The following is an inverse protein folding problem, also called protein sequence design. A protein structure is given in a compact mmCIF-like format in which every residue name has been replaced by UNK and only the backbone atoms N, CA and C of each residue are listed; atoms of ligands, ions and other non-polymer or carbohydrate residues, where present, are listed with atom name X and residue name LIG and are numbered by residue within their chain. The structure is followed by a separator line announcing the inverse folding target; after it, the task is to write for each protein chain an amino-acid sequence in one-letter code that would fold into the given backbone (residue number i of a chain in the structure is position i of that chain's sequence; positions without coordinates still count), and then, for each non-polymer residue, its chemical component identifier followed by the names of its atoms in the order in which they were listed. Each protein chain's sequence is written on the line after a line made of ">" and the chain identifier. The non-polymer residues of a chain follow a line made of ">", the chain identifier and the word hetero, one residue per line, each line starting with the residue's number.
data_IF_939564871312
#
_entry.id   IF_939564871312
#
_cell.length_a   1.000
_cell.length_b   1.000
_cell.length_c   1.000
_cell.angle_alpha   90.00
_cell.angle_beta   90.00
_cell.angle_gamma   90.00
#
_symmetry.space_group_name_H-M   'P 1'
#
loop_
_entity.id
_entity.type
_entity.pdbx_description
1 polymer ?
#
# COMPACT_ATOMS: atom_id res chain seq x y z
N UNK A 1 -12.19 -29.20 -15.72
CA UNK A 1 -11.85 -30.11 -15.00
C UNK A 1 -10.93 -30.81 -15.06
N UNK A 2 -9.98 -30.46 -13.68
CA UNK A 2 -8.66 -31.64 -13.43
C UNK A 2 -8.51 -31.51 -12.00
N UNK A 3 -8.79 -32.09 -11.07
CA UNK A 3 -8.13 -32.11 -10.09
C UNK A 3 -7.02 -32.69 -10.00
N UNK A 4 -5.94 -32.41 -8.85
CA UNK A 4 -4.76 -33.42 -8.73
C UNK A 4 -4.05 -32.63 -6.87
N UNK A 5 -4.91 -33.18 -6.01
CA UNK A 5 -4.56 -33.27 -4.46
C UNK A 5 -3.62 -33.86 -4.66
N UNK A 6 -2.45 -33.34 -4.84
CA UNK A 6 -1.02 -33.98 -4.69
C UNK A 6 -0.71 -34.31 -5.87
N UNK A 7 -0.70 -34.27 -6.73
CA UNK A 7 0.01 -34.71 -8.16
C UNK A 7 0.44 -33.43 -8.84
N UNK A 8 2.13 -33.36 -9.89
CA UNK A 8 2.77 -32.25 -10.33
C UNK A 8 1.62 -32.09 -11.64
N UNK A 9 1.84 -30.61 -11.78
CA UNK A 9 1.47 -30.14 -12.43
C UNK A 9 2.04 -29.79 -13.97
N UNK A 10 2.01 -31.01 -14.88
CA UNK A 10 2.99 -31.62 -15.73
C UNK A 10 2.57 -30.79 -17.19
N UNK A 11 2.23 -29.62 -17.23
CA UNK A 11 1.74 -29.00 -18.61
C UNK A 11 2.65 -27.48 -18.09
N UNK A 12 2.86 -26.56 -19.66
CA UNK A 12 2.96 -24.77 -19.04
C UNK A 12 1.70 -24.26 -18.65
N UNK A 13 2.18 -23.34 -17.64
CA UNK A 13 1.34 -22.62 -16.99
C UNK A 13 1.71 -21.07 -17.41
N UNK A 14 0.87 -20.30 -17.28
CA UNK A 14 0.68 -19.04 -17.48
C UNK A 14 1.17 -18.53 -15.59
N UNK A 15 2.17 -17.38 -15.52
CA UNK A 15 1.84 -16.96 -14.23
C UNK A 15 0.46 -16.38 -13.42
N UNK A 16 0.11 -15.91 -14.38
CA UNK A 16 -1.40 -15.20 -13.62
C UNK A 16 -2.37 -16.26 -13.56
N UNK A 17 -2.13 -17.71 -13.93
CA UNK A 17 -3.15 -18.70 -13.92
C UNK A 17 -2.52 -19.58 -12.36
N UNK A 18 -1.24 -18.98 -12.56
CA UNK A 18 -0.51 -19.95 -10.92
C UNK A 18 -1.28 -19.44 -9.43
N UNK A 19 -0.97 -20.11 -8.59
CA UNK A 19 -1.92 -20.18 -7.53
C UNK A 19 -0.56 -20.39 -6.32
N UNK A 20 -0.35 -19.66 -5.39
CA UNK A 20 0.12 -19.69 -4.19
C UNK A 20 -0.25 -19.37 -3.13
N UNK A 21 -0.23 -20.40 -2.14
CA UNK A 21 -0.41 -20.37 -0.22
C UNK A 21 0.51 -19.23 -0.23
N UNK A 22 0.08 -18.72 0.75
CA UNK A 22 1.50 -17.37 1.50
C UNK A 22 2.36 -18.00 1.97
N UNK A 23 2.67 -19.34 2.31
CA UNK A 23 4.17 -20.20 2.60
C UNK A 23 4.71 -20.03 1.04
N UNK A 24 4.09 -20.59 0.43
CA UNK A 24 5.09 -20.52 -1.06
C UNK A 24 5.49 -19.18 -1.42
N UNK A 25 4.70 -18.08 -1.32
CA UNK A 25 5.27 -16.74 -1.79
C UNK A 25 5.96 -16.40 -1.00
N UNK A 26 6.37 -16.70 0.52
CA UNK A 26 7.27 -16.11 1.47
C UNK A 26 8.64 -16.96 1.12
N UNK A 27 8.63 -18.76 1.03
CA UNK A 27 9.88 -19.74 0.78
C UNK A 27 9.80 -18.58 -0.86
N UNK A 28 9.63 -18.32 -1.73
CA UNK A 28 10.14 -17.98 -3.52
C UNK A 28 10.71 -16.39 -2.93
N UNK A 29 10.16 -15.68 -2.26
CA UNK A 29 10.63 -14.76 -2.12
C UNK A 29 11.95 -14.19 -0.86
N UNK A 30 12.29 -15.57 -0.14
CA UNK A 30 14.06 -15.68 0.38
C UNK A 30 12.93 -14.94 1.73
N UNK A 31 11.52 -15.09 2.18
CA UNK A 31 10.95 -14.45 3.46
C UNK A 31 10.86 -12.86 3.67
N UNK A 32 11.12 -12.40 2.48
CA UNK A 32 10.65 -10.88 2.25
C UNK A 32 9.07 -10.88 1.81
N UNK A 33 8.47 -10.01 2.78
CA UNK A 33 7.25 -9.59 2.55
C UNK A 33 7.41 -7.78 2.79
N UNK A 34 7.39 -7.24 2.49
CA UNK A 34 7.26 -5.55 2.26
C UNK A 34 5.59 -4.58 2.47
N UNK A 35 4.81 -5.04 2.10
CA UNK A 35 3.42 -5.31 2.69
C UNK A 35 2.93 -6.23 3.34
N UNK A 36 3.68 -7.42 4.30
CA UNK A 36 2.95 -8.04 4.78
C UNK A 36 1.92 -8.91 4.72
N UNK A 37 1.39 -9.13 3.37
CA UNK A 37 0.70 -9.45 2.72
C UNK A 37 0.35 -11.50 3.04
N UNK A 38 1.59 -12.05 3.27
CA UNK A 38 2.01 -14.03 3.54
C UNK A 38 2.31 -13.72 4.61
N UNK A 39 2.90 -13.35 5.32
CA UNK A 39 3.13 -13.33 6.79
C UNK A 39 2.46 -12.70 7.72
N UNK A 40 0.90 -13.26 7.75
CA UNK A 40 0.24 -12.93 8.66
C UNK A 40 0.63 -12.67 10.48
N UNK A 41 0.40 -11.68 11.19
CA UNK A 41 1.04 -11.38 12.43
C UNK A 41 1.93 -12.80 13.42
N UNK A 42 0.99 -14.25 13.24
CA UNK A 42 1.16 -15.16 13.44
C UNK A 42 2.34 -15.98 12.69
N UNK A 43 2.84 -16.17 11.70
CA UNK A 43 4.08 -16.62 10.95
C UNK A 43 5.02 -16.53 11.38
N UNK A 44 6.07 -15.39 11.76
CA UNK A 44 6.89 -15.02 11.87
C UNK A 44 7.84 -15.45 13.37
N UNK A 45 8.17 -16.55 12.77
CA UNK A 45 9.33 -17.13 14.53
C UNK A 45 10.12 -16.12 14.83
N UNK A 46 10.30 -15.21 15.94
CA UNK A 46 11.11 -14.75 16.48
C UNK A 46 12.68 -15.36 16.32
N UNK A 47 12.71 -16.87 15.95
CA UNK A 47 14.09 -17.05 16.01
C UNK A 47 14.29 -17.68 14.56
N UNK A 48 15.89 -16.80 14.47
CA UNK A 48 15.69 -16.37 12.88
C UNK A 48 16.47 -17.81 11.94
N UNK A 49 17.06 -18.73 12.43
CA UNK A 49 17.17 -20.14 11.96
C UNK A 49 16.42 -20.93 11.89
N UNK A 50 15.01 -21.08 12.85
CA UNK A 50 13.72 -21.24 12.26
C UNK A 50 13.17 -20.76 11.21
N UNK A 51 13.22 -19.97 11.33
CA UNK A 51 12.80 -19.27 10.19
C UNK A 51 13.39 -19.06 8.61
N UNK A 52 14.89 -19.08 8.79
CA UNK A 52 15.26 -19.38 7.51
C UNK A 52 14.93 -20.85 6.91
N UNK A 53 15.10 -22.40 8.01
CA UNK A 53 14.85 -23.32 7.94
C UNK A 53 13.08 -23.66 7.13
N UNK A 54 12.06 -22.73 7.68
CA UNK A 54 11.13 -22.74 7.33
C UNK A 54 11.15 -22.26 5.77
N UNK A 55 11.72 -20.99 5.52
CA UNK A 55 11.41 -20.32 4.20
C UNK A 55 12.31 -21.39 2.95
N UNK A 56 13.36 -22.04 3.57
CA UNK A 56 13.93 -23.45 2.79
C UNK A 56 13.27 -24.25 2.54
N UNK A 57 12.41 -24.46 3.46
CA UNK A 57 11.44 -25.41 3.51
C UNK A 57 10.40 -25.12 2.33
N UNK A 58 9.43 -24.67 2.72
CA UNK A 58 8.94 -23.98 1.51
C UNK A 58 9.03 -23.75 0.22
N UNK A 59 10.29 -23.11 -0.16
CA UNK A 59 10.18 -22.98 -1.58
C UNK A 59 10.78 -24.29 -1.99
N UNK A 60 11.15 -25.21 -1.39
CA UNK A 60 11.14 -26.68 -1.68
C UNK A 60 9.77 -27.46 -2.01
N UNK A 61 9.20 -27.24 -1.06
CA UNK A 61 7.80 -27.79 -1.51
C UNK A 61 7.04 -26.93 -2.86
N UNK A 62 7.09 -25.86 -2.82
CA UNK A 62 6.87 -25.11 -4.12
C UNK A 62 7.40 -25.42 -5.19
N UNK A 63 8.98 -25.34 -5.34
CA UNK A 63 9.61 -26.06 -6.57
C UNK A 63 9.27 -27.48 -6.77
N UNK A 64 9.17 -28.25 -6.15
CA UNK A 64 8.16 -29.43 -6.21
C UNK A 64 6.93 -29.97 -6.79
N UNK A 65 5.69 -28.91 -6.30
CA UNK A 65 4.39 -28.55 -6.50
C UNK A 65 4.43 -28.25 -8.14
N UNK A 66 5.44 -27.23 -8.35
CA UNK A 66 4.90 -26.51 -9.74
C UNK A 66 6.35 -26.72 -10.72
N UNK A 67 6.74 -28.18 -10.67
CA UNK A 67 7.70 -28.92 -11.78
C UNK A 67 6.65 -29.19 -12.82
N UNK A 68 7.70 -29.03 -13.69
CA UNK A 68 6.90 -28.81 -15.11
C UNK A 68 6.00 -28.15 -15.62
N UNK A 69 5.64 -26.56 -15.12
CA UNK A 69 5.20 -25.85 -15.10
C UNK A 69 5.57 -24.56 -16.01
N UNK A 70 7.02 -25.25 -16.26
CA UNK A 70 8.05 -23.66 -16.99
C UNK A 70 7.87 -22.31 -15.63
N UNK A 71 7.56 -22.27 -15.03
CA UNK A 71 7.57 -21.51 -14.10
C UNK A 71 8.88 -21.53 -12.68
N UNK A 72 9.45 -22.92 -12.88
CA UNK A 72 10.89 -23.14 -12.14
C UNK A 72 11.69 -23.93 -13.48
N UNK A 73 13.04 -24.30 -13.56
CA UNK A 73 13.44 -24.83 -14.25
C UNK A 73 13.88 -26.38 -13.60
N UNK A 74 14.96 -27.11 -14.31
CA UNK A 74 15.32 -28.22 -13.77
C UNK A 74 15.99 -28.21 -12.14
N UNK A 75 16.63 -27.09 -12.10
CA UNK A 75 17.38 -26.68 -11.27
C UNK A 75 16.99 -26.22 -9.80
N UNK A 76 15.30 -25.85 -10.11
CA UNK A 76 14.52 -25.42 -9.24
C UNK A 76 15.04 -23.84 -9.11
N UNK A 77 15.28 -23.07 -9.89
CA UNK A 77 15.51 -21.78 -10.27
C UNK A 77 14.22 -21.08 -10.62
N UNK A 78 13.84 -20.26 -10.51
CA UNK A 78 12.67 -19.29 -10.95
C UNK A 78 12.93 -19.05 -12.52
N UNK A 79 12.14 -19.46 -13.49
CA UNK A 79 11.85 -19.23 -14.77
C UNK A 79 11.96 -17.86 -15.04
N UNK A 80 12.61 -17.14 -16.29
CA UNK A 80 12.49 -15.65 -16.36
C UNK A 80 11.54 -15.27 -16.16
N UNK A 81 10.51 -15.66 -16.84
CA UNK A 81 8.92 -14.97 -16.48
C UNK A 81 8.59 -15.04 -14.72
N UNK A 82 8.76 -15.71 -14.29
CA UNK A 82 8.34 -15.56 -12.75
C UNK A 82 9.54 -14.77 -11.69
N UNK A 83 10.82 -14.99 -12.28
CA UNK A 83 12.28 -13.93 -11.98
C UNK A 83 11.67 -12.55 -12.51
N UNK A 84 11.22 -12.09 -13.86
CA UNK A 84 11.23 -10.83 -13.78
C UNK A 84 10.02 -10.46 -13.35
N UNK A 85 8.83 -11.09 -12.82
CA UNK A 85 7.80 -10.55 -12.18
C UNK A 85 8.09 -10.28 -11.10
N UNK A 86 8.91 -11.17 -10.19
CA UNK A 86 9.35 -11.03 -8.31
C UNK A 86 9.89 -10.17 -8.46
N UNK A 87 10.91 -9.33 -9.18
CA UNK A 87 11.66 -8.00 -9.49
C UNK A 87 10.94 -7.06 -8.71
N UNK A 88 10.09 -6.00 -8.68
CA UNK A 88 9.51 -5.20 -8.33
C UNK A 88 8.88 -5.69 -6.66
N UNK A 89 8.74 -7.02 -6.43
CA UNK A 89 8.50 -7.20 -4.82
C UNK A 89 9.30 -7.54 -4.27
N UNK A 90 10.91 -8.10 -4.57
CA UNK A 90 11.99 -7.64 -3.96
C UNK A 90 12.78 -6.64 -3.76
N UNK A 91 12.41 -5.35 -4.58
CA UNK A 91 12.94 -4.58 -4.46
C UNK A 91 12.47 -3.29 -4.90
N UNK A 92 11.06 -3.28 -4.28
CA UNK A 92 10.19 -2.30 -4.89
C UNK A 92 10.58 -0.66 -4.31
N UNK A 93 10.83 0.05 -5.00
CA UNK A 93 10.39 1.68 -4.76
C UNK A 93 9.21 2.03 -3.86
N UNK A 94 8.40 1.78 -3.96
CA UNK A 94 7.06 1.70 -3.13
C UNK A 94 6.20 0.53 -3.36
N UNK A 95 5.84 -0.16 -1.92
CA UNK A 95 5.01 -1.67 -1.94
C UNK A 95 3.56 -0.53 -1.32
N UNK A 96 2.68 -1.07 -1.84
CA UNK A 96 1.32 -0.32 -1.60
C UNK A 96 0.28 -1.88 -0.92
N UNK A 97 -0.72 -1.71 -0.49
CA UNK A 97 -1.65 -2.75 0.36
C UNK A 97 -2.97 -2.11 0.57
N UNK A 98 -4.06 -3.26 0.82
CA UNK A 98 -5.44 -2.82 1.47
C UNK A 98 -5.45 -2.76 2.88
N UNK A 99 -4.46 -2.83 3.71
CA UNK A 99 -4.55 -3.31 4.79
C UNK A 99 -3.62 -2.50 5.30
N UNK A 100 -3.90 -2.33 6.80
CA UNK A 100 -2.67 -1.76 7.77
C UNK A 100 -1.44 -2.72 7.70
N UNK A 101 -0.29 -2.83 8.31
CA UNK A 101 0.67 -3.75 8.44
C UNK A 101 0.16 -4.36 9.75
N UNK A 102 0.80 -5.93 9.23
CA UNK A 102 0.07 -6.70 10.29
C UNK A 102 -1.91 -6.98 10.07
N UNK A 103 -2.36 -6.73 9.47
CA UNK A 103 -3.72 -6.63 8.76
C UNK A 103 -3.79 -7.97 7.62
N UNK A 104 -5.12 -8.41 7.43
CA UNK A 104 -5.46 -9.47 6.74
C UNK A 104 -5.44 -8.45 5.35
N UNK A 105 -4.54 -8.53 4.91
CA UNK A 105 -4.26 -8.04 3.30
C UNK A 105 -4.84 -8.99 2.32
N UNK A 106 -5.52 -8.54 1.43
CA UNK A 106 -6.19 -9.67 0.27
C UNK A 106 -5.48 -9.00 -1.32
N UNK A 107 -4.79 -7.64 -1.23
CA UNK A 107 -3.80 -7.19 -2.60
C UNK A 107 -2.83 -6.70 -1.87
N UNK A 108 -1.62 -6.55 -3.08
CA UNK A 108 -1.14 -5.51 -2.82
C UNK A 108 -0.33 -5.24 -3.83
N UNK A 109 0.37 -3.93 -4.10
CA UNK A 109 1.01 -3.71 -5.58
C UNK A 109 2.52 -3.41 -5.40
N UNK A 110 3.87 -3.46 -5.76
CA UNK A 110 4.96 -3.43 -5.58
C UNK A 110 5.27 -2.81 -6.73
N UNK A 111 5.88 -1.60 -6.62
CA UNK A 111 6.38 -0.70 -7.93
C UNK A 111 8.06 -0.52 -7.85
N UNK A 112 8.40 -1.30 -8.82
CA UNK A 112 9.67 -1.25 -8.69
C UNK A 112 10.17 -0.42 -9.81
N UNK A 113 11.45 -0.20 -10.16
CA UNK A 113 12.35 0.45 -11.28
C UNK A 113 11.96 0.46 -12.59
N UNK A 114 11.93 -1.17 -13.15
CA UNK A 114 11.38 -1.41 -14.09
C UNK A 114 10.18 -2.15 -14.53
N UNK A 115 9.35 -2.12 -13.79
CA UNK A 115 7.30 -2.50 -13.88
C UNK A 115 7.29 -2.73 -12.62
N UNK A 116 6.13 -3.40 -12.52
CA UNK A 116 5.02 -3.21 -11.42
C UNK A 116 4.59 -4.25 -10.90
N UNK A 117 4.31 -4.99 -9.83
CA UNK A 117 3.75 -6.41 -9.61
C UNK A 117 2.50 -6.69 -8.89
N UNK A 118 1.66 -7.18 -8.96
CA UNK A 118 0.58 -7.35 -7.93
C UNK A 118 0.54 -8.35 -7.07
N UNK A 119 0.19 -8.24 -5.85
CA UNK A 119 0.03 -9.83 -5.26
C UNK A 119 -1.61 -9.70 -5.05
N UNK A 120 -2.51 -10.89 -5.67
CA UNK A 120 -3.92 -10.74 -5.84
C UNK A 120 -4.32 -12.02 -4.83
N UNK A 121 -5.38 -11.80 -3.85
CA UNK A 121 -5.89 -13.11 -3.36
C UNK A 121 -7.18 -13.30 -3.94
N UNK A 122 -7.30 -14.52 -4.76
CA UNK A 122 -8.22 -15.14 -4.94
C UNK A 122 -9.38 -15.56 -3.79
N UNK A 123 -10.32 -15.43 -4.13
CA UNK A 123 -11.55 -16.23 -3.16
C UNK A 123 -11.70 -17.60 -3.36
N UNK A 124 -12.35 -18.72 -2.56
CA UNK A 124 -13.06 -19.55 -2.78
C UNK A 124 -11.63 -20.66 -2.37
N UNK A 125 -12.51 -22.22 -2.81
CA UNK A 125 -11.52 -23.45 -2.38
C UNK A 125 -10.60 -23.85 -3.04
N UNK A 126 -10.31 -22.91 -4.22
CA UNK A 126 -9.19 -22.85 -4.93
C UNK A 126 -8.44 -21.60 -5.15
N UNK A 127 -8.63 -21.16 -3.93
CA UNK A 127 -8.01 -19.72 -3.89
C UNK A 127 -6.47 -19.49 -3.47
N UNK A 128 -5.84 -18.40 -3.51
CA UNK A 128 -4.72 -18.28 -3.55
C UNK A 128 -3.97 -17.18 -3.83
N UNK A 129 -2.74 -17.12 -4.08
CA UNK A 129 -2.10 -15.74 -4.48
C UNK A 129 -1.74 -15.45 -5.97
N UNK A 130 -2.02 -15.04 -6.78
CA UNK A 130 -2.03 -14.58 -8.16
C UNK A 130 -0.75 -13.61 -7.89
N UNK A 131 -0.11 -13.83 -8.75
CA UNK A 131 1.24 -12.80 -9.48
C UNK A 131 1.00 -11.81 -10.61
N UNK A 132 0.86 -10.68 -10.54
CA UNK A 132 -0.01 -10.68 -11.73
C UNK A 132 1.10 -8.71 -12.42
N UNK A 133 2.35 -9.32 -13.03
CA UNK A 133 2.62 -7.86 -13.53
C UNK A 133 2.07 -7.11 -14.20
N UNK A 134 2.98 -5.84 -14.02
CA UNK A 134 2.52 -4.88 -15.02
C UNK A 134 3.72 -3.68 -15.71
N UNK A 135 3.43 -3.81 -17.14
CA UNK A 135 4.51 -2.54 -17.58
C UNK A 135 4.23 -1.02 -16.98
N UNK A 136 5.70 -0.43 -16.94
CA UNK A 136 5.55 1.02 -16.40
C UNK A 136 5.07 1.90 -17.56
N UNK A 137 4.33 1.75 -18.35
CA UNK A 137 3.55 2.47 -19.49
C UNK A 137 2.38 2.49 -19.01
N UNK A 138 1.48 1.76 -18.65
CA UNK A 138 0.52 1.21 -18.62
C UNK A 138 -0.37 2.76 -17.16
N UNK A 139 -1.50 3.06 -17.58
CA UNK A 139 -1.70 3.76 -16.34
C UNK A 139 -2.13 3.67 -15.31
N UNK A 140 -1.56 4.09 -14.36
CA UNK A 140 -0.93 3.63 -13.06
C UNK A 140 -2.32 3.90 -12.25
N UNK A 141 -3.54 4.58 -12.41
CA UNK A 141 -4.40 4.39 -11.88
C UNK A 141 -5.51 3.70 -12.03
N UNK A 142 -5.76 2.79 -13.50
CA UNK A 142 -6.23 2.02 -14.07
C UNK A 142 -5.84 0.78 -13.06
N UNK A 143 -4.37 1.03 -13.10
CA UNK A 143 -3.77 -0.91 -12.33
C UNK A 143 -3.91 -0.67 -11.23
N UNK A 144 -4.05 0.58 -10.31
CA UNK A 144 -4.69 0.65 -8.96
C UNK A 144 -5.98 0.77 -8.80
N UNK A 145 -6.82 1.04 -9.74
CA UNK A 145 -8.15 0.30 -9.57
C UNK A 145 -8.19 -1.52 -9.45
N UNK A 146 -7.78 -1.59 -10.33
CA UNK A 146 -7.90 -3.28 -11.17
C UNK A 146 -7.18 -3.97 -9.78
N UNK A 147 -6.14 -3.88 -9.43
CA UNK A 147 -5.27 -4.37 -8.30
C UNK A 147 -6.53 -4.45 -6.42
N UNK A 148 -7.07 -3.02 -6.36
CA UNK A 148 -7.60 -2.98 -5.10
C UNK A 148 -9.15 -2.90 -4.98
N UNK A 149 -9.89 -3.37 -6.45
CA UNK A 149 -11.26 -3.22 -6.94
C UNK A 149 -11.31 -2.25 -6.44
N UNK A 150 -11.02 -1.24 -7.02
CA UNK A 150 -11.53 0.21 -6.57
C UNK A 150 -12.63 0.54 -7.96
N UNK A 151 -13.52 1.73 -7.89
CA UNK A 151 -14.23 2.70 -8.37
C UNK A 151 -13.13 3.07 -9.23
N UNK A 152 -13.64 3.82 -10.47
CA UNK A 152 -12.90 4.22 -11.41
C UNK A 152 -12.53 5.51 -11.06
N UNK A 153 -11.36 5.95 -11.39
CA UNK A 153 -11.12 7.56 -10.83
C UNK A 153 -12.16 8.42 -11.67
N UNK A 154 -12.82 9.70 -10.82
CA UNK A 154 -13.12 10.58 -11.83
C UNK A 154 -12.39 11.52 -11.32
N UNK A 155 -12.50 12.56 -12.82
CA UNK A 155 -11.68 14.26 -12.41
C UNK A 155 -12.40 14.67 -11.31
N UNK A 156 -11.50 15.10 -10.38
CA UNK A 156 -12.31 16.43 -9.47
C UNK A 156 -12.34 17.52 -10.61
N UNK A 157 -13.41 18.28 -9.81
CA UNK A 157 -13.74 19.82 -10.56
C UNK A 157 -13.03 21.00 -10.42
N UNK A 158 -12.14 20.38 -8.80
CA UNK A 158 -11.20 20.95 -7.95
C UNK A 158 -9.78 20.27 -7.89
N UNK A 159 -8.80 21.57 -7.93
CA UNK A 159 -7.76 21.36 -7.78
C UNK A 159 -6.83 22.03 -6.31
N UNK A 160 -6.76 21.83 -5.12
CA UNK A 160 -6.31 21.67 -4.02
C UNK A 160 -5.62 20.93 -3.21
N UNK A 161 -4.86 21.61 -2.40
CA UNK A 161 -4.84 20.44 -1.42
C UNK A 161 -4.02 21.44 -0.04
N UNK A 162 -4.29 20.77 1.41
CA UNK A 162 -3.68 21.39 2.54
C UNK A 162 -3.37 20.72 3.45
N UNK A 163 -2.27 21.23 4.37
CA UNK A 163 -2.16 20.44 5.84
C UNK A 163 -3.02 20.22 6.56
N UNK A 164 -3.74 19.81 7.33
CA UNK A 164 -4.67 19.32 8.43
C UNK A 164 -3.88 18.45 9.60
N UNK A 165 -4.59 19.24 10.74
CA UNK A 165 -4.21 18.79 12.38
C UNK A 165 -4.74 17.00 12.06
N UNK A 166 -4.64 16.07 13.35
CA UNK A 166 -5.16 15.06 13.44
C UNK A 166 -6.70 15.37 14.29
N UNK A 167 -6.51 16.17 14.64
CA UNK A 167 -7.81 16.48 15.06
C UNK A 167 -8.88 17.05 14.28
N UNK A 168 -8.78 17.97 13.44
CA UNK A 168 -9.40 18.07 11.94
C UNK A 168 -9.50 16.71 11.36
N UNK A 169 -8.91 15.99 11.33
CA UNK A 169 -9.08 15.21 10.59
C UNK A 169 -10.41 14.43 11.14
N UNK A 170 -10.33 13.86 12.08
CA UNK A 170 -11.86 13.40 12.47
C UNK A 170 -13.47 14.29 12.38
N UNK A 171 -13.05 15.61 12.75
CA UNK A 171 -13.98 16.99 12.65
C UNK A 171 -14.05 16.88 10.98
N UNK A 172 -13.04 16.46 10.35
CA UNK A 172 -13.67 17.01 8.65
C UNK A 172 -14.34 15.54 8.47
N UNK A 173 -14.22 14.34 8.83
CA UNK A 173 -14.94 12.85 8.35
C UNK A 173 -16.33 13.43 9.09
N UNK A 174 -16.21 13.41 10.04
CA UNK A 174 -17.45 13.82 10.79
C UNK A 174 -18.23 14.99 9.98
N UNK A 175 -17.83 16.17 9.53
CA UNK A 175 -18.66 16.98 8.71
C UNK A 175 -18.99 16.82 7.24
N UNK A 176 -18.38 15.75 6.72
CA UNK A 176 -18.97 15.13 5.39
C UNK A 176 -19.71 14.48 5.68
N UNK A 177 -19.74 13.26 6.59
CA UNK A 177 -20.44 12.54 6.73
C UNK A 177 -22.09 13.13 7.17
N UNK A 178 -21.64 14.17 8.11
CA UNK A 178 -23.38 15.03 8.21
C UNK A 178 -23.59 16.08 7.93
N UNK A 179 -22.77 16.36 6.62
CA UNK A 179 -23.14 17.87 5.88
C UNK A 179 -22.98 18.95 6.80
N UNK A 180 -22.01 18.92 7.87
CA UNK A 180 -21.64 20.11 8.91
C UNK A 180 -20.85 21.54 8.02
N UNK A 181 -21.86 21.89 7.06
CA UNK A 181 -21.54 22.93 6.65
C UNK A 181 -20.10 24.18 7.06
N UNK A 182 -21.09 24.38 8.36
CA UNK A 182 -20.17 25.31 9.02
C UNK A 182 -18.84 24.59 9.47
N UNK A 183 -18.69 23.59 9.76
CA UNK A 183 -17.44 23.04 10.06
C UNK A 183 -16.65 22.72 9.02
N UNK A 184 -16.81 22.11 7.69
CA UNK A 184 -16.36 22.32 6.27
C UNK A 184 -15.95 23.48 5.72
N UNK A 185 -16.34 24.73 6.09
CA UNK A 185 -15.91 26.11 5.57
C UNK A 185 -15.14 26.72 6.74
N UNK A 186 -14.70 26.24 7.96
CA UNK A 186 -14.20 26.46 9.16
C UNK A 186 -12.79 25.76 8.75
N UNK A 187 -12.16 24.75 8.12
CA UNK A 187 -11.46 23.81 7.76
C UNK A 187 -10.71 24.34 6.37
N UNK A 188 -11.84 24.42 5.69
CA UNK A 188 -11.72 24.84 4.24
C UNK A 188 -10.94 26.53 4.54
N UNK A 189 -11.16 27.31 5.14
CA UNK A 189 -10.47 28.22 5.34
C UNK A 189 -9.52 28.43 6.33
N UNK A 190 -8.97 27.69 7.13
CA UNK A 190 -7.76 27.46 7.58
C UNK A 190 -7.03 26.85 7.00
N UNK A 191 -7.19 26.18 6.40
CA UNK A 191 -6.75 24.81 5.99
C UNK A 191 -6.08 25.60 4.03
N UNK A 192 -6.55 26.36 3.38
CA UNK A 192 -6.33 27.02 2.16
C UNK A 192 -6.98 25.40 1.31
N UNK A 193 -7.92 25.60 1.84
CA UNK A 193 -8.57 24.32 0.55
C UNK A 193 -10.08 24.84 0.21
N UNK A 194 -10.51 24.63 -0.82
CA UNK A 194 -11.66 25.14 -1.23
C UNK A 194 -13.25 24.28 -0.67
N UNK A 195 -13.91 25.20 -0.02
CA UNK A 195 -14.74 25.42 0.62
C UNK A 195 -15.93 24.76 -0.31
N UNK A 196 -16.33 24.70 -1.76
CA UNK A 196 -17.00 24.16 -2.22
C UNK A 196 -16.38 22.72 -3.07
N UNK A 197 -15.14 22.33 -3.38
CA UNK A 197 -14.56 20.99 -3.15
C UNK A 197 -15.22 20.41 -2.36
N UNK A 198 -15.24 20.74 -0.51
CA UNK A 198 -15.03 19.91 0.92
C UNK A 198 -17.07 19.81 0.73
N UNK A 199 -17.59 20.85 0.56
CA UNK A 199 -18.79 20.51 0.10
C UNK A 199 -19.44 19.19 -1.40
N UNK A 200 -18.73 19.74 -2.46
CA UNK A 200 -19.07 18.33 -2.92
C UNK A 200 -19.02 16.99 -2.64
N UNK A 201 -17.65 16.63 -2.33
CA UNK A 201 -17.54 15.91 -1.24
C UNK A 201 -18.66 15.16 -0.29
N UNK A 202 -19.06 16.38 1.04
CA UNK A 202 -20.20 16.32 1.73
C UNK A 202 -21.60 15.90 1.01
N UNK A 203 -21.79 16.71 -0.22
CA UNK A 203 -23.26 16.41 -1.10
C UNK A 203 -23.23 14.73 -1.21
N UNK A 204 -21.51 14.15 -1.82
CA UNK A 204 -21.85 13.33 -2.42
C UNK A 204 -22.29 11.77 -1.87
N UNK A 205 -21.60 12.16 -0.04
CA UNK A 205 -22.25 11.12 1.12
C UNK A 205 -23.36 11.30 1.28
N UNK A 206 -24.05 12.48 1.08
CA UNK A 206 -25.39 13.14 1.68
C UNK A 206 -26.67 12.22 0.37
N UNK A 207 -26.37 13.08 -0.83
CA UNK A 207 -27.01 12.30 -1.79
C UNK A 207 -27.63 11.18 -2.36
N UNK A 208 -26.35 10.07 -1.66
CA UNK A 208 -26.64 8.72 -2.14
C UNK A 208 -27.85 8.62 -0.96
N UNK A 209 -28.74 7.60 -1.66
CA UNK A 209 -29.59 6.44 -1.02
C UNK A 209 -29.21 5.63 -0.83
N UNK A 210 -28.25 5.42 0.38
CA UNK A 210 -28.19 4.18 0.59
C UNK A 210 -26.59 3.84 -0.01
N UNK A 211 -26.03 4.85 -1.41
CA UNK A 211 -24.69 4.40 -1.75
C UNK A 211 -23.58 5.33 -1.60
N UNK A 212 -23.29 5.51 -0.31
CA UNK A 212 -22.22 6.19 -0.42
C UNK A 212 -20.77 6.06 -0.82
N UNK A 213 -20.25 6.68 -1.88
CA UNK A 213 -18.80 6.73 -2.78
C UNK A 213 -17.86 6.19 -2.19
N UNK A 214 -17.92 5.17 -2.44
CA UNK A 214 -16.73 3.97 -1.73
C UNK A 214 -15.76 4.76 -1.79
N UNK A 215 -15.17 5.25 -0.27
CA UNK A 215 -13.80 5.06 0.11
C UNK A 215 -12.94 4.21 0.08
N UNK A 216 -11.56 3.86 -0.47
CA UNK A 216 -10.38 2.76 -0.07
C UNK A 216 -9.67 3.51 0.87
N UNK A 217 -8.84 2.57 1.94
CA UNK A 217 -8.02 2.97 3.21
C UNK A 217 -7.12 2.39 2.09
N UNK A 218 -5.61 2.71 1.96
CA UNK A 218 -4.36 1.97 1.35
C UNK A 218 -3.00 2.16 2.28
N UNK A 219 -2.35 1.69 2.56
CA UNK A 219 -1.33 1.77 3.38
C UNK A 219 0.13 1.56 2.19
N UNK A 220 0.94 2.57 2.15
CA UNK A 220 2.23 2.53 1.45
C UNK A 220 3.37 2.39 2.56
N UNK A 221 4.74 1.50 1.72
CA UNK A 221 5.61 2.34 2.11
C UNK A 221 6.65 2.17 1.10
N UNK A 222 7.64 3.45 1.46
CA UNK A 222 8.21 3.72 0.32
C UNK A 222 9.50 3.60 0.80
N UNK A 223 10.59 2.79 0.08
CA UNK A 223 12.08 2.35 0.11
C UNK A 223 12.64 2.54 -0.85
N UNK A 224 12.43 3.48 -1.78
CA UNK A 224 13.65 4.05 -2.64
C UNK A 224 15.03 4.63 -2.28
N UNK A 225 15.53 4.12 -2.81
CA UNK A 225 16.82 4.86 -1.63
C UNK A 225 17.02 3.92 -0.62
N UNK A 226 16.50 3.30 0.41
CA UNK A 226 16.67 2.01 1.48
C UNK A 226 17.84 0.82 0.61
N UNK A 227 18.25 0.52 1.14
CA UNK A 227 19.66 -0.77 1.42
C UNK A 227 18.90 -1.96 2.37
N UNK A 228 18.82 -3.07 2.00
CA UNK A 228 18.48 -4.26 2.55
C UNK A 228 19.39 -5.34 3.08
N UNK A 229 19.64 -5.21 4.38
CA UNK A 229 20.81 -6.43 3.91
C UNK A 229 19.73 -8.04 4.82
N UNK A 230 20.17 -9.14 4.73
CA UNK A 230 19.77 -10.31 4.94
C UNK A 230 20.26 -10.68 6.01
N UNK A 231 18.91 -10.53 7.31
CA UNK A 231 19.33 -11.08 8.55
C UNK A 231 19.22 -12.49 8.86
N UNK A 232 20.35 -13.11 9.54
CA UNK A 232 19.71 -14.68 9.64
C UNK A 232 19.55 -15.46 8.53
N UNK A 233 20.08 -14.93 7.14
CA UNK A 233 19.56 -15.97 5.87
C UNK A 233 18.30 -15.65 5.46
N UNK A 234 17.50 -14.65 6.18
CA UNK A 234 16.39 -14.44 5.69
C UNK A 234 15.82 -12.88 5.31
N UNK A 235 15.54 -12.26 3.59
CA UNK A 235 15.38 -10.66 3.58
C UNK A 235 14.12 -10.33 4.15
N UNK A 236 14.52 -9.54 5.57
CA UNK A 236 13.46 -8.49 6.25
C UNK A 236 12.83 -7.06 5.33
N UNK A 237 12.22 -6.68 5.73
CA UNK A 237 11.75 -5.56 4.91
C UNK A 237 11.84 -4.37 5.60
N UNK A 238 13.40 -4.45 6.35
CA UNK A 238 13.29 -3.48 7.39
C UNK A 238 14.94 -3.12 6.61
N UNK A 239 15.04 -1.80 6.51
CA UNK A 239 16.28 -0.83 5.56
C UNK A 239 17.17 -1.18 6.79
N UNK A 240 18.62 -1.23 6.19
CA UNK A 240 20.15 -1.44 6.97
C UNK A 240 20.70 0.07 6.72
N UNK A 241 20.21 0.78 5.89
CA UNK A 241 20.66 2.48 5.17
C UNK A 241 19.14 2.77 4.56
N UNK A 242 19.23 4.27 4.59
CA UNK A 242 18.17 5.26 3.67
C UNK A 242 16.58 5.09 4.51
N UNK A 243 16.35 6.54 4.17
CA UNK A 243 14.91 6.62 4.92
C UNK A 243 13.58 5.78 4.49
N UNK A 244 13.16 4.75 4.92
CA UNK A 244 11.60 4.33 5.02
C UNK A 244 10.87 5.23 5.47
N UNK A 245 9.87 5.10 4.18
CA UNK A 245 8.64 6.19 4.87
C UNK A 245 6.98 5.60 4.54
N UNK A 246 6.40 5.84 5.50
CA UNK A 246 4.96 4.95 5.35
C UNK A 246 4.10 6.33 5.70
N UNK A 247 2.86 5.25 5.06
CA UNK A 247 1.90 6.51 4.79
C UNK A 247 0.47 5.33 4.91
N UNK A 248 -0.66 6.13 5.59
CA UNK A 248 -2.23 5.42 5.26
C UNK A 248 -2.74 6.94 4.77
N UNK A 249 -3.77 6.20 3.48
CA UNK A 249 -4.22 7.09 2.40
C UNK A 249 -5.51 6.00 2.67
N UNK A 250 -6.65 7.29 2.32
CA UNK A 250 -8.01 7.14 2.41
C UNK A 250 -7.98 7.79 0.81
N UNK A 251 -9.06 7.24 0.03
CA UNK A 251 -9.06 7.78 -1.31
C UNK A 251 -10.55 7.66 -1.89
N UNK A 252 -11.16 8.87 -2.59
CA UNK A 252 -12.51 8.41 -2.51
C UNK A 252 -12.51 8.48 -4.23
N UNK A 253 -11.98 7.45 -5.20
CA UNK A 253 -11.76 7.97 -6.76
C UNK A 253 -12.88 8.53 -7.44
N UNK A 254 -14.57 8.85 -7.52
CA UNK A 254 -15.19 9.41 -7.99
C UNK A 254 -15.25 10.75 -8.00
N UNK A 255 -14.47 11.78 -6.43
CA UNK A 255 -14.57 12.37 -6.42
C UNK A 255 -12.91 13.13 -6.38
N UNK A 256 -11.89 12.59 -7.07
CA UNK A 256 -10.37 12.46 -7.19
C UNK A 256 -9.96 13.05 -5.80
N UNK A 257 -10.78 12.95 -4.47
CA UNK A 257 -10.24 13.03 -3.42
C UNK A 257 -9.65 12.26 -2.66
N UNK A 258 -8.13 12.26 -1.71
CA UNK A 258 -7.80 11.67 -0.98
C UNK A 258 -7.25 12.63 0.28
N UNK A 259 -6.81 11.62 1.11
CA UNK A 259 -6.42 12.07 2.73
C UNK A 259 -5.37 10.69 2.91
N UNK A 260 -3.86 11.66 3.14
CA UNK A 260 -3.60 10.80 3.76
C UNK A 260 -2.25 11.16 5.16
N UNK A 261 -2.11 10.15 6.23
CA UNK A 261 -0.98 10.74 6.82
C UNK A 261 0.02 9.77 6.97
N UNK A 262 1.32 10.59 6.67
CA UNK A 262 2.44 10.32 6.32
C UNK A 262 3.78 10.83 7.05
N UNK A 263 4.58 10.04 7.33
CA UNK A 263 5.73 10.24 7.74
C UNK A 263 6.97 10.96 6.82
N UNK A 264 7.68 11.87 7.70
CA UNK A 264 8.84 12.08 6.57
C UNK A 264 9.74 12.28 7.19
N UNK A 265 11.53 12.53 7.21
CA UNK A 265 12.32 12.65 8.04
C UNK A 265 12.50 14.10 7.66
N UNK A 266 13.05 14.79 8.85
CA UNK A 266 13.73 16.25 8.70
C UNK A 266 15.34 16.26 8.42
N UNK A 267 16.12 16.93 7.91
CA UNK A 267 17.53 17.00 8.13
C UNK A 267 18.13 16.65 8.90
N UNK A 268 19.01 15.83 9.27
CA UNK A 268 19.80 15.05 10.54
C UNK A 268 18.94 13.92 11.59
N UNK A 269 17.84 14.08 10.87
CA UNK A 269 17.05 12.88 11.68
C UNK A 269 17.92 11.74 11.20
N UNK A 270 18.11 10.44 12.43
CA UNK A 270 18.24 8.94 12.11
C UNK A 270 17.33 8.10 11.16
N UNK A 271 18.21 7.89 10.25
CA UNK A 271 17.51 6.90 9.10
C UNK A 271 16.16 5.85 9.74
N UNK A 272 16.80 5.25 11.45
CA UNK A 272 15.69 5.12 11.91
C UNK A 272 14.53 5.22 12.66
N UNK A 273 14.11 6.62 12.50
CA UNK A 273 13.47 7.60 12.94
C UNK A 273 11.63 7.11 13.06
N UNK A 274 11.27 6.02 12.12
CA UNK A 274 10.12 5.66 11.61
C UNK A 274 9.91 4.42 13.19
N UNK A 275 11.22 3.61 13.70
CA UNK A 275 11.24 3.13 14.52
C UNK A 275 10.93 4.18 16.27
N UNK A 276 11.66 4.98 15.98
CA UNK A 276 11.28 6.03 17.14
C UNK A 276 9.66 6.33 17.57
N UNK A 277 8.51 5.78 18.04
CA UNK A 277 7.53 6.54 18.38
C UNK A 277 7.57 8.13 18.44
N UNK A 278 8.39 8.54 19.31
CA UNK A 278 8.30 10.05 19.61
C UNK A 278 8.30 11.11 18.41
N UNK A 279 9.87 10.46 17.77
CA UNK A 279 10.55 11.07 16.55
C UNK A 279 9.55 10.74 15.70
N UNK A 280 8.89 9.86 15.25
CA UNK A 280 7.87 9.18 14.06
C UNK A 280 6.85 10.05 14.20
N UNK A 281 6.17 10.19 15.21
CA UNK A 281 4.78 11.07 15.99
C UNK A 281 4.92 12.98 15.21
N UNK A 282 6.48 12.87 16.05
CA UNK A 282 7.05 14.35 15.77
C UNK A 282 7.28 14.80 13.91
N UNK A 283 7.37 13.90 13.29
CA UNK A 283 7.41 13.79 11.59
C UNK A 283 6.22 12.86 10.85
N UNK A 284 5.56 12.80 11.78
CA UNK A 284 3.92 12.77 10.83
C UNK A 284 2.88 13.94 10.57
N UNK A 285 2.24 14.37 9.34
CA UNK A 285 1.52 15.06 8.79
C UNK A 285 0.21 14.26 8.23
N UNK A 286 -1.01 14.76 8.35
CA UNK A 286 -1.85 14.83 7.77
C UNK A 286 -1.99 15.79 6.56
N UNK A 287 -2.55 15.28 5.20
CA UNK A 287 -2.69 16.20 4.01
C UNK A 287 -3.98 16.02 3.16
N UNK A 288 -4.85 16.41 2.75
CA UNK A 288 -5.93 16.60 2.17
C UNK A 288 -5.71 16.78 0.93
N UNK A 289 -6.44 16.53 -0.07
CA UNK A 289 -6.39 17.48 -1.55
C UNK A 289 -7.36 16.53 -2.77
N UNK A 290 -7.45 17.55 -3.55
CA UNK A 290 -8.04 17.16 -4.77
C UNK A 290 -7.71 16.78 -5.98
N UNK A 291 -7.52 16.10 -7.07
CA UNK A 291 -6.83 16.01 -8.00
C UNK A 291 -8.09 16.38 -9.29
N UNK A 292 -7.70 17.01 -9.93
CA UNK A 292 -8.57 17.94 -11.22
C UNK A 292 -7.84 17.16 -12.30
N UNK A 293 -6.70 17.41 -12.54
CA UNK A 293 -5.63 16.72 -13.75
C UNK A 293 -4.68 16.00 -12.85
N UNK A 294 -4.01 14.75 -14.14
CA UNK A 294 -2.80 14.02 -13.66
C UNK A 294 -3.39 12.62 -12.88
N UNK A 295 -3.10 12.33 -11.80
CA UNK A 295 -3.04 10.84 -11.93
C UNK A 295 -3.46 10.64 -10.11
N UNK A 296 -4.82 10.25 -9.31
CA UNK A 296 -5.20 10.27 -8.03
C UNK A 296 -4.30 9.75 -7.21
N UNK A 297 -3.63 8.50 -7.33
CA UNK A 297 -3.40 7.61 -6.79
C UNK A 297 -1.56 8.11 -6.83
N UNK A 298 -1.11 8.61 -7.69
CA UNK A 298 0.39 9.48 -7.79
C UNK A 298 0.54 10.58 -6.32
N UNK A 299 -0.58 11.45 -6.37
CA UNK A 299 -0.36 12.23 -5.59
C UNK A 299 -0.97 11.75 -4.47
N UNK A 300 -2.30 10.73 -4.23
CA UNK A 300 -2.12 10.27 -2.79
C UNK A 300 -0.91 9.65 -1.71
N UNK A 301 -0.36 8.90 -2.69
CA UNK A 301 1.16 8.09 -2.21
C UNK A 301 2.47 9.13 -2.34
N UNK A 302 2.15 10.01 -2.69
CA UNK A 302 3.02 10.48 -2.82
C UNK A 302 3.63 10.95 -1.68
N UNK A 303 4.87 10.95 -0.70
CA UNK A 303 5.61 11.29 0.46
C UNK A 303 6.63 12.01 0.28
N UNK A 304 6.90 13.02 0.88
CA UNK A 304 8.17 14.20 0.29
C UNK A 304 8.97 13.76 0.45
N UNK A 305 10.33 13.99 0.01
CA UNK A 305 11.49 13.71 0.66
C UNK A 305 11.71 14.29 1.99
N UNK A 306 11.82 15.72 2.50
CA UNK A 306 11.62 16.19 3.73
C UNK A 306 10.54 16.10 4.40
N UNK A 307 10.58 16.64 5.64
CA UNK A 307 9.36 17.07 6.46
C UNK A 307 8.80 17.92 5.98
N UNK A 308 7.77 18.89 5.55
CA UNK A 308 6.76 19.79 4.83
C UNK A 308 6.94 20.96 6.28
N UNK A 309 7.91 21.64 5.77
CA UNK A 309 7.64 22.96 6.76
C UNK A 309 6.39 23.48 7.30
N UNK A 310 5.66 23.65 6.36
CA UNK A 310 3.91 24.10 6.72
C UNK A 310 2.94 23.02 6.87
N UNK A 311 3.75 21.78 7.28
CA UNK A 311 3.27 20.83 7.95
C UNK A 311 2.78 20.71 9.66
N UNK A 312 1.78 20.61 9.93
CA UNK A 312 1.40 20.72 11.88
C UNK A 312 1.97 19.34 11.93
N UNK A 313 2.96 19.10 13.05
CA UNK A 313 2.87 17.68 13.62
C UNK A 313 1.19 17.07 14.02
N UNK A 314 1.38 15.57 14.32
CA UNK A 314 -0.10 15.15 14.57
C UNK A 314 -0.49 15.51 15.93
N UNK A 315 0.33 15.85 16.67
CA UNK A 315 0.65 16.27 18.59
C UNK A 315 0.26 17.61 18.57
N UNK A 316 0.31 18.57 17.08
CA UNK A 316 -0.28 19.90 16.95
C UNK A 316 -1.81 19.95 17.36
N UNK A 317 -2.13 19.76 18.73
CA UNK A 317 -3.59 19.36 19.26
C UNK A 317 -4.13 20.98 19.63
N UNK A 318 -3.40 22.34 19.20
CA UNK A 318 -4.10 23.22 19.93
C UNK A 318 -5.25 24.18 18.79
N UNK A 319 -6.23 23.52 19.02
CA UNK A 319 -7.46 23.83 18.22
C UNK A 319 -8.43 24.47 19.31
N UNK A 320 -8.44 25.90 19.30
CA UNK A 320 -9.60 26.21 20.13
C UNK A 320 -10.54 26.80 19.09
N UNK A 321 -12.15 27.04 18.48
CA UNK A 321 -13.04 27.71 17.66
C UNK A 321 -12.71 28.63 18.68
N UNK A 322 -12.66 29.98 18.31
CA UNK A 322 -13.61 31.24 19.41
C UNK A 322 -14.71 31.38 18.25
N UNK A 323 -15.82 31.16 18.75
CA UNK A 323 -17.23 30.94 18.13
C UNK A 323 -17.33 33.03 17.61
N UNK A 324 -17.24 33.28 16.41
CA UNK A 324 -17.64 34.81 16.37
C UNK A 324 -18.98 35.23 15.89
#
# INVERSE_FOLDING_TARGET
>A
MFFNIGGKLNSPLRLEDARFSAEDLFGILGGYDSCMLTAGTGFLSYDDEKLASSVQTWRKKTVSRMRGTGLFDDDGQEAEVLSHALLPILQPKIAISNASPGGAASAGLFVGQDGWTALKKDKGFLGGWAILPFDVNQDFSEVCSSVFDTAKVERSAFEDSGYIRDSERDTLTDAVNSGDLEALKSIAWLRNISADALQDLSDAYGASLGKKPKAFELWTTHTEGCEFEPVGGVRTPFPSSGYRKTSQVTVIPAKGFYMKIASAPCEGDPFTFEFDDELCRARTFCQVGFVREGNLFKEAFAIPEWYPKDALSIDDETWIPTKH
#
